data_IF_812241687557
#
_entry.id   IF_812241687557
#
_cell.length_a   1.000
_cell.length_b   1.000
_cell.length_c   1.000
_cell.angle_alpha   90.00
_cell.angle_beta   90.00
_cell.angle_gamma   90.00
#
_symmetry.space_group_name_H-M   'P 1'
#
loop_
_entity.id
_entity.type
_entity.pdbx_description
1 polymer ?
#
# COMPACT_ATOMS: atom_id res chain seq x y z
N UNK A 1 1.96 1.40 -24.69
CA UNK A 1 1.22 0.30 -23.77
C UNK A 1 0.91 0.41 -22.73
N UNK A 2 1.80 0.27 -21.85
CA UNK A 2 1.70 -0.02 -20.52
C UNK A 2 0.82 1.22 -19.62
N UNK A 3 1.91 2.63 -20.28
CA UNK A 3 1.50 3.86 -19.81
C UNK A 3 0.08 4.34 -20.56
N UNK A 4 -0.28 3.73 -21.53
CA UNK A 4 -1.41 3.85 -22.44
C UNK A 4 -2.99 3.47 -21.56
N UNK A 5 -2.65 2.06 -21.48
CA UNK A 5 -3.31 1.37 -20.57
C UNK A 5 -3.81 1.70 -19.20
N UNK A 6 -2.94 2.50 -18.40
CA UNK A 6 -3.08 3.35 -17.15
C UNK A 6 -3.85 4.69 -17.27
N UNK A 7 -3.30 5.46 -18.35
CA UNK A 7 -3.97 6.46 -18.61
C UNK A 7 -5.57 6.48 -19.09
N UNK A 8 -5.74 5.05 -20.01
CA UNK A 8 -6.98 4.98 -20.18
C UNK A 8 -7.93 4.46 -19.56
N UNK A 9 -7.25 3.86 -18.12
CA UNK A 9 -8.33 3.09 -17.29
C UNK A 9 -8.83 1.47 -17.81
N UNK A 10 -8.34 1.28 -18.87
CA UNK A 10 -8.44 0.03 -19.43
C UNK A 10 -9.09 -1.23 -18.47
N UNK A 11 -9.99 -1.61 -18.42
CA UNK A 11 -10.69 -2.10 -17.88
C UNK A 11 -11.01 -3.70 -18.19
N UNK A 12 -9.94 -4.14 -19.82
CA UNK A 12 -9.99 -5.33 -20.51
C UNK A 12 -9.28 -5.90 -19.13
N UNK A 13 -9.61 -7.38 -19.35
CA UNK A 13 -8.99 -8.60 -18.25
C UNK A 13 -8.50 -9.55 -19.36
N UNK A 14 -7.88 -10.35 -19.28
CA UNK A 14 -7.51 -11.83 -19.29
C UNK A 14 -8.46 -13.08 -18.46
N UNK A 15 -8.82 -13.40 -19.79
CA UNK A 15 -9.64 -14.69 -19.19
C UNK A 15 -8.96 -15.74 -19.60
N UNK A 16 -8.16 -16.64 -18.96
CA UNK A 16 -8.09 -17.96 -18.58
C UNK A 16 -9.26 -19.02 -18.20
N UNK A 17 -9.69 -19.81 -20.00
CA UNK A 17 -10.37 -20.89 -19.25
C UNK A 17 -9.68 -22.39 -19.55
N UNK A 18 -9.70 -22.25 -17.60
CA UNK A 18 -8.75 -23.87 -17.46
C UNK A 18 -10.31 -24.63 -17.20
N UNK A 19 -10.39 -25.68 -18.07
CA UNK A 19 -11.38 -27.03 -17.78
C UNK A 19 -11.37 -27.29 -16.83
N UNK A 20 -10.93 -27.17 -15.72
CA UNK A 20 -11.36 -27.83 -14.43
C UNK A 20 -10.64 -26.53 -13.53
N UNK A 21 -10.72 -25.33 -13.59
CA UNK A 21 -10.67 -24.65 -12.67
C UNK A 21 -11.70 -23.07 -12.55
N UNK A 22 -12.32 -22.62 -11.92
CA UNK A 22 -13.36 -21.33 -11.80
C UNK A 22 -12.03 -20.69 -12.77
N UNK A 23 -12.76 -20.05 -13.73
CA UNK A 23 -12.76 -18.53 -14.62
C UNK A 23 -12.07 -17.45 -13.45
N UNK A 24 -10.96 -17.45 -13.75
CA UNK A 24 -10.31 -16.12 -12.35
C UNK A 24 -9.91 -15.04 -13.50
N UNK A 25 -10.92 -14.37 -13.32
CA UNK A 25 -10.62 -12.87 -14.20
C UNK A 25 -9.13 -12.22 -13.99
N UNK A 26 -8.28 -12.43 -14.55
CA UNK A 26 -6.86 -11.16 -14.25
C UNK A 26 -7.48 -9.82 -13.64
N UNK A 27 -6.66 -9.03 -13.23
CA UNK A 27 -7.10 -8.10 -12.32
C UNK A 27 -7.13 -7.03 -14.02
N UNK A 28 -7.87 -5.92 -13.50
CA UNK A 28 -7.67 -5.35 -15.10
C UNK A 28 -6.34 -4.77 -15.64
N UNK A 29 -6.12 -4.47 -16.81
CA UNK A 29 -4.74 -4.27 -17.31
C UNK A 29 -4.31 -2.73 -16.76
N UNK A 30 -5.17 -1.95 -16.76
CA UNK A 30 -4.77 -0.62 -15.72
C UNK A 30 -4.32 -0.84 -14.21
N UNK A 31 -4.82 -2.11 -13.57
CA UNK A 31 -4.20 -2.85 -12.35
C UNK A 31 -2.60 -3.37 -12.86
N UNK A 32 -2.48 -4.12 -13.92
CA UNK A 32 -1.34 -4.72 -13.80
C UNK A 32 -0.25 -3.92 -14.50
N UNK A 33 -0.72 -2.69 -15.05
CA UNK A 33 0.10 -1.69 -15.45
C UNK A 33 0.76 -0.69 -14.72
N UNK A 34 -0.03 -0.84 -12.93
CA UNK A 34 0.75 -0.22 -12.09
C UNK A 34 1.43 -1.00 -11.66
N UNK A 35 1.17 -2.19 -11.29
CA UNK A 35 2.41 -3.30 -11.26
C UNK A 35 3.77 -3.12 -11.61
N UNK A 36 3.27 -3.17 -13.29
CA UNK A 36 4.81 -3.40 -14.17
C UNK A 36 5.22 -1.91 -14.17
N UNK A 37 4.68 -0.98 -14.18
CA UNK A 37 5.49 0.34 -14.48
C UNK A 37 6.59 0.94 -12.98
N UNK A 38 5.54 0.55 -11.93
CA UNK A 38 6.34 0.77 -10.86
C UNK A 38 7.71 -0.72 -10.53
N UNK A 39 7.51 -1.73 -11.25
CA UNK A 39 8.68 -2.77 -11.31
C UNK A 39 9.71 -2.13 -12.55
N UNK A 40 9.12 -1.74 -13.46
CA UNK A 40 10.33 -0.80 -14.03
C UNK A 40 10.99 0.60 -13.79
N UNK A 41 10.70 1.27 -13.14
CA UNK A 41 10.68 2.12 -12.00
C UNK A 41 10.57 3.65 -12.99
N UNK A 42 8.96 3.20 -14.04
CA UNK A 42 8.93 4.34 -15.13
C UNK A 42 8.07 5.69 -14.41
N UNK A 43 9.27 6.42 -14.53
CA UNK A 43 8.84 7.83 -13.91
C UNK A 43 8.12 8.45 -14.58
N UNK A 44 7.66 8.16 -15.64
CA UNK A 44 6.82 9.14 -16.78
C UNK A 44 5.36 8.59 -16.47
N UNK A 45 5.01 7.94 -15.19
CA UNK A 45 3.93 7.44 -14.84
C UNK A 45 3.49 7.55 -13.37
N UNK A 46 4.43 8.69 -13.19
CA UNK A 46 4.19 9.23 -11.84
C UNK A 46 2.90 9.97 -11.38
N UNK A 47 3.15 10.97 -12.27
CA UNK A 47 1.62 11.56 -12.85
C UNK A 47 0.46 10.90 -12.74
N UNK A 48 0.16 9.59 -13.67
CA UNK A 48 -0.66 9.36 -13.95
C UNK A 48 -1.36 8.78 -12.37
N UNK A 49 -0.57 7.76 -11.81
CA UNK A 49 -0.74 7.11 -10.14
C UNK A 49 -0.93 7.64 -9.50
N UNK A 50 -0.57 9.05 -9.46
CA UNK A 50 -1.12 10.20 -8.56
C UNK A 50 -2.50 10.51 -9.06
N UNK A 51 -3.08 10.44 -10.09
CA UNK A 51 -4.35 11.03 -10.60
C UNK A 51 -5.26 9.72 -9.95
N UNK A 52 -4.70 8.45 -10.22
CA UNK A 52 -5.70 7.27 -10.27
C UNK A 52 -5.69 7.42 -8.14
N UNK A 53 -4.63 7.87 -7.83
CA UNK A 53 -4.24 7.68 -6.16
C UNK A 53 -5.75 8.88 -5.93
N UNK A 54 -5.46 9.86 -6.62
CA UNK A 54 -6.89 11.21 -6.08
C UNK A 54 -7.90 10.54 -5.89
N UNK A 55 -8.14 9.82 -6.61
CA UNK A 55 -9.74 8.92 -6.72
C UNK A 55 -9.60 7.88 -5.39
N UNK A 56 -8.86 7.58 -4.69
CA UNK A 56 -8.87 6.91 -3.41
C UNK A 56 -9.71 7.65 -2.56
N UNK A 57 -10.69 6.72 -1.69
CA UNK A 57 -11.01 7.80 -0.64
C UNK A 57 -10.69 8.06 0.07
N UNK A 58 -10.66 9.05 1.07
CA UNK A 58 -10.49 9.51 2.17
C UNK A 58 -9.88 8.16 3.19
N UNK A 59 -8.67 8.19 3.42
CA UNK A 59 -7.98 7.50 4.68
C UNK A 59 -8.90 7.03 5.88
N UNK A 60 -9.47 8.02 6.12
CA UNK A 60 -10.49 7.69 7.16
C UNK A 60 -12.07 6.49 7.05
N UNK A 61 -12.13 6.80 5.52
CA UNK A 61 -13.43 6.25 5.51
C UNK A 61 -13.03 4.56 4.23
N UNK A 62 -11.58 4.42 4.78
CA UNK A 62 -11.43 3.54 3.88
C UNK A 62 -11.68 2.10 4.69
N UNK A 63 -12.06 2.29 5.40
CA UNK A 63 -12.16 0.88 6.32
C UNK A 63 -14.07 0.78 6.19
N UNK A 64 -14.81 1.64 5.42
CA UNK A 64 -16.13 1.97 5.20
C UNK A 64 -16.30 0.80 3.78
N UNK A 65 -14.83 0.41 3.02
CA UNK A 65 -14.92 -0.62 2.02
C UNK A 65 -14.88 -2.02 2.48
N UNK A 66 -15.07 -2.33 3.36
CA UNK A 66 -14.54 -3.61 3.90
C UNK A 66 -15.62 -4.62 2.99
N UNK A 67 -15.13 -5.89 3.23
CA UNK A 67 -15.79 -6.95 2.59
C UNK A 67 -16.40 -7.18 1.51
N UNK A 68 -17.81 -6.55 1.75
CA UNK A 68 -19.07 -6.64 1.16
C UNK A 68 -18.79 -5.71 -0.16
N UNK A 69 -17.88 -4.87 -0.64
CA UNK A 69 -18.09 -4.35 -1.96
C UNK A 69 -16.96 -4.76 -2.91
N UNK A 70 -16.07 -6.26 -2.47
CA UNK A 70 -15.40 -6.67 -3.11
C UNK A 70 -15.31 -7.66 -3.84
N UNK A 71 -16.75 -8.04 -4.36
CA UNK A 71 -16.91 -9.10 -5.12
C UNK A 71 -16.72 -8.50 -6.81
N UNK A 72 -17.42 -9.65 -7.86
CA UNK A 72 -16.94 -9.53 -9.22
C UNK A 72 -16.63 -7.85 -9.65
N UNK A 73 -17.93 -7.15 -9.10
CA UNK A 73 -17.98 -5.65 -9.48
C UNK A 73 -16.84 -4.88 -9.03
N UNK A 74 -15.53 -5.30 -8.10
CA UNK A 74 -14.35 -4.44 -8.02
C UNK A 74 -13.78 -4.11 -9.19
N UNK A 75 -14.02 -5.01 -9.88
CA UNK A 75 -13.32 -5.08 -11.52
C UNK A 75 -13.85 -4.01 -12.27
N UNK A 76 -15.48 -3.54 -11.82
CA UNK A 76 -15.68 -2.97 -12.92
C UNK A 76 -16.08 -1.07 -12.71
N UNK A 77 -15.84 -0.94 -11.96
CA UNK A 77 -16.51 0.54 -11.40
C UNK A 77 -14.90 1.22 -11.49
N UNK A 78 -14.50 2.53 -12.30
CA UNK A 78 -13.77 3.19 -12.24
C UNK A 78 -13.72 4.05 -11.15
N UNK A 79 -14.72 4.48 -11.11
CA UNK A 79 -15.08 6.07 -10.09
C UNK A 79 -14.47 6.13 -9.06
N UNK A 80 -13.66 4.96 -8.21
CA UNK A 80 -13.01 5.37 -7.01
C UNK A 80 -12.00 3.82 -7.17
N UNK A 81 -10.90 4.29 -6.85
CA UNK A 81 -9.55 3.64 -6.50
C UNK A 81 -9.74 3.02 -4.98
N UNK A 82 -9.94 1.75 -5.32
CA UNK A 82 -10.71 0.59 -3.80
C UNK A 82 -9.15 0.50 -3.04
N UNK A 83 -9.29 -0.45 -1.74
CA UNK A 83 -8.01 -0.53 -0.92
C UNK A 83 -6.83 -1.16 -1.79
N UNK A 84 -7.33 -2.37 -2.64
CA UNK A 84 -5.85 -3.01 -3.16
C UNK A 84 -5.06 -2.53 -4.62
N UNK A 85 -6.00 -1.83 -5.01
CA UNK A 85 -5.24 -0.70 -6.09
C UNK A 85 -4.16 0.28 -5.17
N UNK A 86 -5.19 1.05 -4.51
CA UNK A 86 -4.50 2.40 -3.88
C UNK A 86 -3.12 1.47 -2.95
N UNK A 87 -3.34 0.28 -2.73
CA UNK A 87 -1.82 -0.10 -2.08
C UNK A 87 -0.80 -0.75 -3.37
N UNK A 88 -1.58 -1.32 -4.10
CA UNK A 88 -0.65 -1.26 -5.52
C UNK A 88 -0.25 -0.20 -5.85
N UNK A 89 -0.71 0.84 -6.04
CA UNK A 89 -0.06 2.35 -6.54
C UNK A 89 1.24 2.74 -5.29
N UNK A 90 0.70 2.78 -4.20
CA UNK A 90 1.77 3.41 -3.14
C UNK A 90 2.52 2.24 -3.14
N UNK A 91 2.63 0.88 -3.49
CA UNK A 91 4.20 0.17 -3.54
C UNK A 91 4.67 0.64 -4.81
N UNK A 92 3.98 0.95 -5.97
CA UNK A 92 4.19 1.07 -7.60
C UNK A 92 5.39 2.82 -7.35
N UNK A 93 4.66 3.73 -6.69
CA UNK A 93 5.26 4.91 -6.53
C UNK A 93 7.05 4.47 -5.25
N UNK A 94 6.77 3.65 -4.45
CA UNK A 94 7.81 3.39 -3.75
C UNK A 94 8.84 3.00 -4.22
N UNK A 95 8.68 2.05 -5.16
CA UNK A 95 9.30 1.41 -6.49
C UNK A 95 10.01 2.12 -7.09
N UNK A 96 9.42 3.27 -7.75
CA UNK A 96 9.79 4.51 -8.63
C UNK A 96 10.64 5.15 -7.49
N UNK A 97 10.38 5.92 -6.65
CA UNK A 97 11.41 6.71 -5.85
C UNK A 97 11.29 8.56 -5.94
N UNK A 98 9.88 8.82 -6.76
CA UNK A 98 9.64 9.87 -7.31
C UNK A 98 9.28 11.05 -6.32
N UNK A 99 10.05 11.98 -5.37
CA UNK A 99 9.87 12.71 -3.97
C UNK A 99 8.24 13.58 -4.40
N UNK A 100 8.08 13.73 -5.40
CA UNK A 100 6.97 14.17 -6.17
C UNK A 100 5.24 13.38 -5.09
N UNK A 101 5.63 12.35 -5.16
CA UNK A 101 4.29 11.06 -4.81
C UNK A 101 4.56 11.23 -2.87
N UNK A 102 5.37 12.05 -2.05
CA UNK A 102 5.46 11.64 -0.99
C UNK A 102 4.31 12.45 -0.25
N UNK A 103 4.01 13.57 -0.94
CA UNK A 103 2.56 14.27 0.32
C UNK A 103 1.71 13.33 -0.41
N UNK A 104 1.30 13.09 -1.25
CA UNK A 104 0.02 12.06 -2.04
C UNK A 104 0.21 11.04 -1.13
N UNK A 105 0.93 10.19 -0.68
CA UNK A 105 1.06 9.26 0.04
C UNK A 105 1.12 9.47 1.42
N UNK A 106 1.03 10.37 2.28
CA UNK A 106 1.32 10.65 3.31
C UNK A 106 0.04 10.38 4.61
N UNK A 107 -1.03 10.98 3.79
CA UNK A 107 -2.06 10.56 4.47
C UNK A 107 -2.77 9.06 4.40
N UNK A 108 -2.11 8.12 3.85
CA UNK A 108 -2.03 6.98 3.67
C UNK A 108 -1.27 5.88 4.92
N UNK A 109 -0.73 6.44 5.65
CA UNK A 109 0.31 6.41 7.05
C UNK A 109 -1.04 6.11 7.82
N UNK A 110 -1.71 6.47 7.94
CA UNK A 110 -3.37 6.15 8.82
C UNK A 110 -4.68 6.08 8.51
N UNK A 111 -4.71 4.66 7.77
CA UNK A 111 -5.91 4.50 7.11
C UNK A 111 -7.00 3.77 8.22
N UNK A 112 -6.58 3.67 9.71
CA UNK A 112 -7.82 3.28 10.19
C UNK A 112 -7.52 3.31 11.61
N UNK A 113 -8.79 3.47 12.46
CA UNK A 113 -8.43 3.47 13.85
C UNK A 113 -8.12 1.86 14.30
N UNK A 114 -7.20 1.31 15.78
CA UNK A 114 -7.03 0.42 15.97
C UNK A 114 -8.14 -0.53 15.76
N UNK A 115 -7.98 -1.44 14.82
CA UNK A 115 -8.40 -2.61 14.27
C UNK A 115 -8.74 -3.82 15.71
N UNK A 116 -9.49 -4.11 16.43
CA UNK A 116 -9.85 -4.89 17.53
C UNK A 116 -9.20 -6.15 16.76
N UNK A 117 -8.65 -7.05 17.34
CA UNK A 117 -8.00 -8.29 17.27
C UNK A 117 -9.20 -9.45 16.52
N UNK A 118 -10.22 -9.04 16.58
CA UNK A 118 -11.05 -10.08 15.68
C UNK A 118 -11.52 -9.72 14.58
N UNK A 119 -11.16 -8.35 13.99
CA UNK A 119 -11.60 -7.95 12.59
C UNK A 119 -10.32 -7.76 12.07
N UNK A 120 -8.75 -7.88 12.32
CA UNK A 120 -7.82 -7.61 11.68
C UNK A 120 -7.28 -8.89 11.23
N UNK A 121 -8.13 -9.77 10.43
CA UNK A 121 -7.59 -10.95 9.58
C UNK A 121 -8.72 -11.03 8.66
N UNK A 122 -10.04 -10.25 8.12
CA UNK A 122 -10.86 -10.15 7.41
C UNK A 122 -10.34 -8.81 6.21
N UNK A 123 -9.42 -7.21 6.85
CA UNK A 123 -9.19 -6.59 5.99
C UNK A 123 -7.88 -6.08 5.87
N UNK A 124 -6.87 -7.03 5.71
CA UNK A 124 -5.37 -7.05 5.45
C UNK A 124 -4.77 -5.85 4.76
N UNK A 125 -5.72 -5.12 3.76
CA UNK A 125 -5.16 -4.29 2.64
C UNK A 125 -5.28 -2.57 3.71
N UNK A 126 -6.25 -2.77 4.49
CA UNK A 126 -6.64 -1.26 5.22
C UNK A 126 -6.06 -1.18 6.70
N UNK A 127 -6.30 -2.51 7.32
CA UNK A 127 -5.58 -2.65 8.26
C UNK A 127 -3.93 -2.42 8.64
N UNK A 128 -3.14 -2.73 7.52
CA UNK A 128 -1.29 -3.22 7.54
C UNK A 128 -0.93 -2.91 6.39
N UNK A 129 -1.76 -3.68 4.83
CA UNK A 129 -1.04 -3.52 4.02
C UNK A 129 -0.89 -1.96 3.20
N UNK A 130 -2.15 -1.15 3.21
CA UNK A 130 -1.30 0.56 3.28
C UNK A 130 -0.52 1.17 3.96
N UNK A 131 -0.67 1.46 5.31
CA UNK A 131 -0.08 1.82 6.04
C UNK A 131 1.24 1.52 5.87
N UNK A 132 1.57 0.42 5.68
CA UNK A 132 2.94 -0.53 6.02
C UNK A 132 3.96 0.12 4.46
N UNK A 133 2.68 -0.25 3.45
CA UNK A 133 3.36 0.39 2.12
C UNK A 133 3.39 1.28 1.52
N UNK A 134 2.83 2.81 2.75
CA UNK A 134 2.85 4.20 2.63
C UNK A 134 4.41 4.14 3.29
N UNK A 135 4.59 3.78 4.88
CA UNK A 135 5.90 3.37 5.58
C UNK A 135 7.09 3.66 4.36
N UNK A 136 7.07 2.19 3.86
CA UNK A 136 7.86 2.05 3.07
C UNK A 136 8.24 2.94 2.11
N UNK A 137 7.50 3.01 1.37
CA UNK A 137 7.22 3.84 0.12
C UNK A 137 8.17 5.74 0.35
N UNK A 138 7.87 5.73 1.33
CA UNK A 138 8.14 7.61 2.06
C UNK A 138 9.52 7.55 2.34
N UNK A 139 9.79 6.39 2.87
CA UNK A 139 11.46 5.62 3.00
C UNK A 139 12.18 5.64 1.97
N UNK A 140 11.77 5.28 0.95
CA UNK A 140 12.21 5.13 -0.50
C UNK A 140 12.47 6.47 -0.98
N UNK A 141 11.85 7.51 -0.52
CA UNK A 141 11.81 8.62 -1.43
C UNK A 141 12.61 9.83 -0.07
N UNK A 142 13.12 9.18 0.88
CA UNK A 142 14.18 9.59 1.91
C UNK A 142 13.01 10.69 3.41
N UNK A 143 11.53 10.16 3.04
CA UNK A 143 10.82 10.78 4.07
C UNK A 143 10.55 9.50 5.32
N UNK A 144 10.70 10.08 6.38
CA UNK A 144 10.83 8.82 7.70
C UNK A 144 9.71 9.21 8.29
N UNK A 145 8.53 9.88 8.09
CA UNK A 145 7.16 10.04 8.85
C UNK A 145 6.82 8.33 9.12
N UNK A 146 6.88 7.61 8.37
CA UNK A 146 6.05 6.25 8.87
C UNK A 146 7.02 5.27 10.04
N UNK A 147 8.28 5.65 10.12
CA UNK A 147 8.89 5.08 11.44
C UNK A 147 7.83 5.10 12.22
N UNK A 148 7.21 5.88 12.91
CA UNK A 148 6.19 5.51 14.38
C UNK A 148 5.50 4.64 13.75
N UNK A 149 4.61 4.66 12.92
CA UNK A 149 3.33 3.55 12.43
C UNK A 149 4.41 2.05 12.29
N UNK A 150 5.24 1.53 12.08
CA UNK A 150 5.66 0.88 11.87
C UNK A 150 6.44 0.16 13.48
N UNK A 151 6.97 1.16 14.04
CA UNK A 151 6.60 1.04 15.87
C UNK A 151 5.57 0.07 16.25
N UNK A 152 4.62 0.65 16.46
CA UNK A 152 3.18 0.34 16.96
C UNK A 152 3.01 -0.61 16.13
N UNK A 153 3.44 -1.26 15.18
CA UNK A 153 3.05 -2.70 14.12
C UNK A 153 3.55 -3.23 14.61
N UNK A 154 4.62 -3.37 15.81
CA UNK A 154 5.39 -4.47 16.91
C UNK A 154 4.94 -4.87 17.72
N UNK A 155 3.87 -4.41 17.74
CA UNK A 155 3.01 -4.62 19.02
C UNK A 155 1.85 -5.19 18.22
N UNK A 156 1.39 -5.33 16.94
CA UNK A 156 0.63 -6.31 16.35
C UNK A 156 0.36 -7.48 16.43
N UNK A 157 -1.34 -8.00 16.60
CA UNK A 157 -0.93 -9.67 17.26
C UNK A 157 -0.77 -10.61 15.73
N UNK A 158 -0.74 -10.19 14.55
CA UNK A 158 -0.30 -11.41 13.61
C UNK A 158 0.87 -11.14 13.41
N UNK A 159 1.44 -12.01 13.33
CA UNK A 159 2.92 -12.47 13.63
C UNK A 159 3.48 -12.18 12.56
N UNK A 160 2.97 -12.17 11.33
CA UNK A 160 3.55 -11.72 9.97
C UNK A 160 3.47 -10.26 9.43
N UNK A 161 2.73 -9.47 10.19
CA UNK A 161 2.40 -7.68 10.72
C UNK A 161 4.05 -7.42 11.27
N UNK A 162 3.87 -8.39 12.79
CA UNK A 162 5.12 -7.76 13.33
C UNK A 162 6.61 -8.12 12.78
N UNK A 163 6.74 -9.20 12.20
CA UNK A 163 7.59 -9.58 11.05
C UNK A 163 8.46 -8.81 10.11
N UNK A 164 7.39 -8.45 9.78
CA UNK A 164 7.48 -7.62 8.24
C UNK A 164 7.69 -5.83 8.82
N UNK A 165 6.95 -5.39 10.22
CA UNK A 165 7.62 -4.15 10.68
C UNK A 165 9.04 -4.46 11.42
N UNK A 166 9.01 -5.12 11.45
CA UNK A 166 10.49 -5.71 12.14
C UNK A 166 11.85 -5.19 11.00
N UNK A 167 11.17 -5.95 9.62
CA UNK A 167 12.35 -6.27 8.98
C UNK A 167 12.40 -5.04 7.80
N UNK A 168 11.17 -3.88 7.75
CA UNK A 168 11.16 -2.59 7.23
C UNK A 168 11.85 -2.02 8.23
N UNK A 169 11.49 -1.44 9.66
CA UNK A 169 12.58 -0.67 10.46
C UNK A 169 14.26 -1.22 10.60
N UNK A 170 14.37 -2.12 10.38
CA UNK A 170 16.04 -2.62 9.63
C UNK A 170 16.30 -1.73 7.97
N UNK A 171 15.53 -1.78 7.66
CA UNK A 171 15.72 -1.78 5.72
C UNK A 171 15.90 -0.36 6.16
N UNK A 172 14.80 0.21 6.75
CA UNK A 172 14.48 1.83 6.43
C UNK A 172 15.97 2.48 7.37
N UNK A 173 15.43 1.79 8.73
CA UNK A 173 17.03 2.86 9.73
C UNK A 173 18.42 2.48 9.44
N UNK A 174 18.39 1.26 9.10
CA UNK A 174 19.72 0.61 9.54
C UNK A 174 20.11 -0.28 10.32
N UNK A 175 19.16 0.29 11.38
CA UNK A 175 19.19 -0.26 12.71
C UNK A 175 18.72 -1.80 13.21
N UNK A 176 19.72 -2.32 13.92
CA UNK A 176 19.39 -3.76 14.36
C UNK A 176 18.51 -3.87 15.76
N UNK A 177 17.68 -3.31 16.45
CA UNK A 177 17.07 -3.26 17.42
C UNK A 177 15.64 -4.31 17.59
N UNK A 178 15.38 -5.29 16.94
CA UNK A 178 14.71 -6.44 17.07
C UNK A 178 13.15 -5.85 17.06
N UNK A 179 12.60 -6.69 17.98
CA UNK A 179 11.10 -6.05 17.99
C UNK A 179 11.05 -5.72 18.96
N UNK A 180 11.62 -5.07 19.82
CA UNK A 180 11.42 -4.85 21.13
C UNK A 180 10.51 -2.78 20.67
N UNK A 181 9.42 -3.00 20.97
CA UNK A 181 9.21 -1.25 20.21
C UNK A 181 9.19 -0.58 21.36
N UNK A 182 10.13 -0.74 22.50
CA UNK A 182 10.58 0.39 23.45
C UNK A 182 11.83 0.97 23.31
N UNK A 183 12.82 -0.22 22.71
CA UNK A 183 14.31 0.26 22.22
C UNK A 183 13.76 0.88 20.51
N UNK A 184 12.69 0.86 19.71
CA UNK A 184 12.82 1.57 18.56
C UNK A 184 12.41 3.16 19.05
N UNK A 185 11.31 3.43 19.73
CA UNK A 185 10.66 4.56 20.57
C UNK A 185 11.91 5.59 20.83
N UNK A 186 12.70 5.20 22.45
CA UNK A 186 13.90 5.41 22.19
C UNK A 186 14.92 5.79 21.24
N UNK A 187 15.04 5.27 20.31
CA UNK A 187 16.04 5.40 19.23
C UNK A 187 15.51 6.87 18.35
N UNK A 188 14.05 6.66 17.89
CA UNK A 188 13.56 7.70 17.33
C UNK A 188 13.28 9.07 17.63
N UNK A 189 13.23 8.82 19.16
CA UNK A 189 13.55 10.52 20.26
C UNK A 189 14.59 10.76 20.18
N UNK A 190 15.76 10.23 20.30
CA UNK A 190 16.91 10.52 20.11
C UNK A 190 17.42 11.02 18.71
N UNK A 191 16.66 10.19 17.76
CA UNK A 191 17.18 10.72 16.91
C UNK A 191 16.49 12.92 16.27
N UNK A 192 15.13 12.36 16.21
CA UNK A 192 14.79 13.75 16.51
C UNK A 192 15.17 14.87 17.24
N UNK A 193 15.99 14.88 18.23
CA UNK A 193 16.89 15.96 19.13
C UNK A 193 18.63 15.94 18.47
N UNK A 194 18.29 15.49 17.46
CA UNK A 194 19.97 16.14 16.67
C UNK A 194 19.24 16.78 14.92
#
# INVERSE_FOLDING_TARGET
ALLEFLKESNTRQFEYKLPLASSRPSVPLYWSSVILLGRFQEKEAVPAMLDLLSMSPPPEVLDTFRRSGYGDLMFESTEICPPPLTSFIITALGRIGDPKAADAIRPFLNVSDQVGIRDENEDFETAWGIPTNAAWALAQMGDQSGVPILIDLLGAEPSQVRNYAQKLLERITGEKLGRDPQAWEKWWQNKGSS
#
